data_IF_480997769223
#
_entry.id   IF_480997769223
#
_cell.length_a   1.000
_cell.length_b   1.000
_cell.length_c   1.000
_cell.angle_alpha   90.00
_cell.angle_beta   90.00
_cell.angle_gamma   90.00
#
_symmetry.space_group_name_H-M   'P 1'
#
loop_
_entity.id
_entity.type
_entity.pdbx_description
1 polymer ?
#
# COMPACT_ATOMS: atom_id res chain seq x y z
N UNK A 1 4.44 -11.59 9.12
CA UNK A 1 5.84 -11.48 9.78
C UNK A 1 6.19 -10.03 10.22
N UNK A 2 5.48 -8.98 9.66
CA UNK A 2 5.80 -7.76 9.45
C UNK A 2 5.70 -7.51 11.32
N UNK A 3 6.29 -6.59 12.39
CA UNK A 3 6.93 -6.31 13.24
C UNK A 3 5.73 -5.26 13.89
N UNK A 4 5.46 -5.34 15.15
CA UNK A 4 4.53 -4.48 15.41
C UNK A 4 4.68 -2.70 15.29
N UNK A 5 6.08 -2.43 15.45
CA UNK A 5 6.34 -1.27 14.98
C UNK A 5 5.95 -0.34 13.40
N UNK A 6 6.03 -1.64 12.68
CA UNK A 6 5.63 -1.52 11.22
C UNK A 6 4.02 -1.42 10.66
N UNK A 7 3.41 -2.12 11.59
CA UNK A 7 2.14 -2.72 11.50
C UNK A 7 0.87 -1.26 11.93
N UNK A 8 1.55 -1.09 13.44
CA UNK A 8 0.87 -0.33 14.48
C UNK A 8 0.53 0.82 13.37
N UNK A 9 -0.59 1.65 13.46
CA UNK A 9 -1.27 3.23 13.35
C UNK A 9 -0.97 3.80 14.66
N UNK A 10 -0.40 5.10 14.47
CA UNK A 10 -0.65 6.28 15.60
C UNK A 10 -2.16 6.73 16.14
N UNK A 11 -2.93 5.59 15.98
CA UNK A 11 -4.44 5.63 16.57
C UNK A 11 -4.33 5.36 17.74
N UNK A 12 -5.60 6.05 18.71
CA UNK A 12 -5.75 5.46 19.92
C UNK A 12 -6.02 3.87 20.04
N UNK A 13 -5.30 3.13 20.75
CA UNK A 13 -5.23 1.57 20.98
C UNK A 13 -5.95 0.78 20.67
N UNK A 14 -7.32 1.31 20.93
CA UNK A 14 -8.22 0.54 21.28
C UNK A 14 -8.88 0.28 19.75
N UNK A 15 -8.23 1.00 18.85
CA UNK A 15 -8.71 0.66 17.64
C UNK A 15 -7.84 -0.64 16.94
N UNK A 16 -6.40 -0.86 17.31
CA UNK A 16 -6.23 -1.82 17.29
C UNK A 16 -6.79 -3.06 17.78
N UNK A 17 -6.70 -3.05 19.45
CA UNK A 17 -7.55 -3.99 20.14
C UNK A 17 -8.51 -4.57 19.90
N UNK A 18 -9.20 -3.84 19.75
CA UNK A 18 -10.78 -4.21 19.69
C UNK A 18 -11.31 -4.23 18.04
N UNK A 19 -10.67 -3.73 17.27
CA UNK A 19 -11.00 -3.40 15.52
C UNK A 19 -10.22 -4.32 15.08
N UNK A 20 -8.88 -4.39 15.20
CA UNK A 20 -7.90 -4.90 14.58
C UNK A 20 -7.38 -4.03 13.41
N UNK A 21 -7.38 -2.63 13.77
CA UNK A 21 -7.02 -1.30 12.79
C UNK A 21 -5.37 -1.91 12.58
N UNK A 22 -4.71 -1.67 11.75
CA UNK A 22 -3.54 -2.14 11.38
C UNK A 22 -2.86 -2.30 9.86
N UNK A 23 -2.13 -2.03 9.82
CA UNK A 23 -1.27 -2.49 8.36
C UNK A 23 -1.57 -3.85 8.19
N UNK A 24 -2.21 -4.27 6.93
CA UNK A 24 -2.50 -5.57 6.50
C UNK A 24 -0.99 -5.53 5.59
N UNK A 25 -0.85 -5.00 4.32
CA UNK A 25 0.07 -5.10 3.47
C UNK A 25 -0.83 -6.32 1.93
N UNK A 26 -0.40 -6.01 1.06
CA UNK A 26 -1.37 -6.79 0.15
C UNK A 26 -0.06 -6.72 -0.79
N UNK A 27 -0.22 -7.57 -2.38
CA UNK A 27 0.37 -8.36 -3.10
C UNK A 27 1.51 -9.16 -2.33
N UNK A 28 1.02 -9.57 -1.42
CA UNK A 28 1.99 -10.66 -0.72
C UNK A 28 2.62 -11.86 -1.17
N UNK A 29 1.56 -12.79 -2.64
CA UNK A 29 2.12 -13.61 -3.06
C UNK A 29 3.21 -13.70 -4.28
N UNK A 30 3.42 -11.74 -5.05
CA UNK A 30 3.90 -11.55 -5.84
C UNK A 30 5.40 -11.34 -4.80
N UNK A 31 4.82 -10.30 -3.72
CA UNK A 31 6.36 -10.02 -3.34
C UNK A 31 7.16 -10.95 -2.48
N UNK A 32 6.64 -12.42 -2.13
CA UNK A 32 7.15 -13.82 -1.52
C UNK A 32 7.62 -14.64 -2.74
N UNK A 33 6.92 -14.43 -4.41
CA UNK A 33 7.57 -14.89 -5.49
C UNK A 33 8.93 -14.00 -5.64
N UNK A 34 8.61 -13.09 -5.78
CA UNK A 34 10.29 -12.11 -6.65
C UNK A 34 11.17 -11.93 -5.31
N UNK A 35 11.23 -12.43 -4.11
CA UNK A 35 12.25 -12.41 -3.46
C UNK A 35 12.57 -13.64 -3.79
N UNK A 36 11.90 -14.75 -3.56
CA UNK A 36 12.49 -16.37 -3.97
C UNK A 36 13.09 -16.05 -4.90
N UNK A 37 12.86 -15.53 -5.88
CA UNK A 37 13.54 -15.48 -7.63
C UNK A 37 14.57 -14.78 -7.39
N UNK A 38 14.91 -13.62 -6.74
CA UNK A 38 16.07 -13.59 -6.46
C UNK A 38 16.65 -13.93 -5.77
N UNK A 39 16.67 -14.81 -4.72
CA UNK A 39 17.93 -15.57 -3.85
C UNK A 39 18.00 -16.48 -4.70
N UNK A 40 17.42 -17.31 -5.76
CA UNK A 40 17.93 -18.14 -6.60
C UNK A 40 18.57 -17.43 -7.87
N UNK A 41 18.32 -16.46 -8.25
CA UNK A 41 19.38 -15.80 -9.14
C UNK A 41 20.81 -14.96 -8.72
N UNK A 42 20.65 -14.76 -7.55
CA UNK A 42 21.96 -14.65 -7.01
C UNK A 42 22.67 -15.89 -5.91
N UNK A 43 22.36 -17.21 -6.29
CA UNK A 43 22.92 -18.58 -5.74
C UNK A 43 22.73 -18.34 -4.34
N UNK A 44 22.09 -17.46 -3.80
CA UNK A 44 22.19 -17.57 -2.11
C UNK A 44 20.62 -17.96 -1.25
N UNK A 45 20.58 -17.83 0.16
CA UNK A 45 19.60 -18.48 0.67
C UNK A 45 18.73 -17.46 0.66
N UNK A 46 17.43 -17.63 1.40
CA UNK A 46 16.81 -16.03 1.31
C UNK A 46 16.76 -15.60 2.92
N UNK A 47 17.50 -16.12 3.62
CA UNK A 47 18.00 -15.78 5.13
C UNK A 47 19.29 -14.96 4.97
N UNK A 48 19.97 -15.47 4.06
CA UNK A 48 21.56 -14.15 3.28
C UNK A 48 20.94 -13.09 3.23
N UNK A 49 19.52 -12.68 2.25
CA UNK A 49 19.29 -11.73 1.35
C UNK A 49 18.69 -10.82 2.80
N UNK A 50 18.38 -9.26 2.45
CA UNK A 50 17.43 -8.29 2.57
C UNK A 50 17.41 -7.47 0.98
N UNK A 51 15.97 -7.96 0.83
CA UNK A 51 14.98 -7.57 -0.65
C UNK A 51 14.66 -5.94 -0.47
N UNK A 52 14.37 -5.24 -0.83
CA UNK A 52 12.86 -4.20 -1.17
C UNK A 52 12.67 -5.15 -3.07
N UNK A 53 11.11 -5.26 -2.73
CA UNK A 53 10.65 -5.26 -3.91
C UNK A 53 9.53 -4.61 -4.00
N UNK A 54 9.62 -4.07 -4.92
CA UNK A 54 8.87 -3.34 -6.15
C UNK A 54 7.50 -4.27 -6.56
N UNK A 55 6.34 -3.95 -6.26
CA UNK A 55 5.53 -4.63 -7.55
C UNK A 55 4.48 -3.39 -8.51
N UNK A 56 4.62 -2.79 -9.42
CA UNK A 56 4.27 -1.71 -10.06
C UNK A 56 3.59 -2.21 -11.09
N UNK A 57 2.70 -2.06 -11.14
CA UNK A 57 1.37 -2.30 -12.00
C UNK A 57 -0.24 -1.17 -11.67
N UNK A 58 -1.25 -1.79 -12.43
CA UNK A 58 -2.28 -0.73 -12.07
C UNK A 58 -2.71 -0.50 -10.58
N UNK A 59 -2.24 -1.11 -9.68
CA UNK A 59 -2.11 -1.68 -8.22
C UNK A 59 -0.74 -1.53 -7.87
N UNK A 60 -0.05 -0.97 -7.00
CA UNK A 60 1.18 -1.26 -6.97
C UNK A 60 1.84 -0.84 -5.43
N UNK A 61 2.88 -1.51 -4.83
CA UNK A 61 3.17 -1.52 -3.99
C UNK A 61 4.23 -1.92 -3.60
N UNK A 62 5.23 -1.45 -2.20
CA UNK A 62 6.81 -1.68 -2.29
C UNK A 62 6.84 -2.46 -0.92
N UNK A 63 7.89 -3.57 -0.76
CA UNK A 63 8.03 -4.49 0.22
C UNK A 63 9.48 -4.47 0.81
N UNK A 64 9.59 -4.24 2.26
CA UNK A 64 10.94 -4.75 2.87
C UNK A 64 11.07 -6.07 3.37
N UNK A 65 11.87 -6.73 2.43
CA UNK A 65 12.02 -8.35 3.30
C UNK A 65 13.30 -8.54 3.42
N UNK A 66 13.11 -8.81 4.96
CA UNK A 66 14.49 -9.32 5.77
C UNK A 66 14.59 -10.93 6.07
N UNK A 67 15.56 -10.74 5.40
CA UNK A 67 16.33 -12.67 5.43
C UNK A 67 14.45 -13.37 5.48
N UNK A 68 14.00 -13.45 4.26
CA UNK A 68 13.36 -13.57 3.79
C UNK A 68 11.77 -13.38 4.59
N UNK A 69 11.24 -12.93 5.09
CA UNK A 69 10.63 -12.34 6.03
C UNK A 69 10.09 -10.86 5.95
N UNK A 70 8.85 -10.52 5.66
CA UNK A 70 8.13 -8.97 5.18
C UNK A 70 8.16 -8.13 6.91
N UNK A 71 8.79 -7.39 6.79
CA UNK A 71 9.53 -6.26 7.69
C UNK A 71 8.51 -5.20 7.71
N UNK A 72 7.89 -4.78 6.02
CA UNK A 72 7.52 -3.22 5.81
C UNK A 72 7.06 -3.61 4.90
N UNK A 73 5.95 -2.67 4.55
CA UNK A 73 4.82 -2.82 2.91
C UNK A 73 4.09 -1.82 3.40
N UNK A 74 4.06 -1.25 1.70
CA UNK A 74 4.06 0.49 1.46
C UNK A 74 1.95 0.30 1.60
N UNK A 75 1.49 -0.53 1.58
CA UNK A 75 -0.37 -0.84 1.37
C UNK A 75 -0.44 -1.17 2.85
N UNK A 76 -1.58 -0.50 3.38
CA UNK A 76 -2.15 -0.09 4.25
C UNK A 76 -3.02 -0.99 4.91
N UNK A 77 -4.17 -0.80 6.00
CA UNK A 77 -5.76 -1.63 6.13
C UNK A 77 -5.79 -1.80 4.67
N UNK A 78 -6.04 -1.21 4.01
CA UNK A 78 -6.95 -1.53 2.47
C UNK A 78 -5.40 -0.85 1.91
N UNK A 79 -5.78 -1.47 0.31
CA UNK A 79 -4.73 -1.73 -0.56
C UNK A 79 -4.68 -0.12 -1.10
N UNK A 80 -5.03 1.04 -0.32
CA UNK A 80 -5.37 2.53 -1.03
C UNK A 80 -4.18 3.16 -0.37
N UNK A 81 -3.39 2.82 0.60
CA UNK A 81 -2.19 3.58 1.23
C UNK A 81 -1.24 3.00 0.50
N UNK A 82 -0.18 4.00 0.31
CA UNK A 82 1.36 4.01 -0.11
C UNK A 82 1.47 4.42 -1.69
N UNK A 83 1.67 3.75 -2.39
CA UNK A 83 2.09 4.33 -3.82
C UNK A 83 1.16 5.35 -4.44
N UNK A 84 1.47 6.29 -5.76
CA UNK A 84 0.75 6.17 -6.52
C UNK A 84 0.12 5.24 -6.79
N UNK A 85 -0.93 4.82 -7.90
CA UNK A 85 -1.57 3.99 -8.99
C UNK A 85 -2.54 4.02 -9.85
N UNK A 86 -2.16 3.42 -10.92
CA UNK A 86 -3.56 3.46 -11.78
C UNK A 86 -4.41 4.31 -11.28
N UNK A 87 -5.29 3.95 -10.94
CA UNK A 87 -7.00 5.03 -10.34
C UNK A 87 -6.67 5.53 -8.70
N UNK A 88 -6.23 4.77 -7.96
CA UNK A 88 -5.60 5.22 -6.70
C UNK A 88 -5.25 6.21 -6.08
N UNK A 89 -5.31 6.93 -5.28
CA UNK A 89 -4.55 7.81 -4.55
C UNK A 89 -3.12 8.06 -4.23
N UNK A 90 -2.96 6.70 -3.41
CA UNK A 90 -2.08 6.25 -2.69
C UNK A 90 -1.61 7.49 -1.47
N UNK A 91 -0.66 7.32 -0.95
CA UNK A 91 -0.81 8.37 0.26
C UNK A 91 -1.02 10.52 -0.16
N UNK A 92 -1.52 10.55 1.28
CA UNK A 92 -2.22 11.80 0.95
C UNK A 92 -2.23 12.30 2.76
N UNK A 93 -2.53 13.59 2.66
CA UNK A 93 -2.86 14.04 4.21
C UNK A 93 -4.22 13.85 4.76
N UNK A 94 -4.15 12.90 5.60
CA UNK A 94 -6.00 12.23 6.00
C UNK A 94 -7.21 13.67 5.90
N UNK A 95 -6.09 14.82 6.57
CA UNK A 95 -7.22 16.31 6.71
C UNK A 95 -7.74 16.75 5.67
N UNK A 96 -6.70 16.49 3.98
CA UNK A 96 -7.56 16.80 2.78
C UNK A 96 -9.00 16.03 2.64
N UNK A 97 -9.39 14.85 2.86
CA UNK A 97 -10.61 14.21 2.81
C UNK A 97 -11.93 14.62 3.04
N UNK A 98 -11.88 15.46 4.61
CA UNK A 98 -13.16 15.84 5.61
C UNK A 98 -13.23 17.51 4.83
N UNK A 99 -11.92 18.30 4.50
CA UNK A 99 -11.99 19.50 3.46
C UNK A 99 -12.41 18.87 2.21
N UNK A 100 -12.58 18.26 1.62
CA UNK A 100 -13.08 17.94 -0.02
C UNK A 100 -14.42 17.58 0.07
N UNK A 101 -14.69 16.73 1.20
CA UNK A 101 -16.56 16.38 1.27
C UNK A 101 -16.99 17.66 2.14
N UNK A 102 -16.39 19.01 2.88
CA UNK A 102 -16.97 19.80 3.16
C UNK A 102 -17.16 20.90 1.79
N UNK A 103 -16.22 21.35 1.55
CA UNK A 103 -16.10 22.02 0.03
C UNK A 103 -16.74 21.62 -1.14
N UNK A 104 -17.10 19.97 -1.51
CA UNK A 104 -17.94 19.63 -2.57
C UNK A 104 -19.04 18.74 -2.30
N UNK A 105 -19.48 18.81 -0.64
CA UNK A 105 -20.77 17.98 0.04
C UNK A 105 -20.98 16.35 -0.53
N UNK A 106 -19.44 15.78 -0.55
CA UNK A 106 -19.47 14.56 -0.88
C UNK A 106 -19.51 14.10 0.43
N UNK A 107 -20.31 13.00 -0.14
CA UNK A 107 -20.54 11.24 1.02
C UNK A 107 -19.22 10.87 1.04
N UNK A 108 -19.17 10.15 2.49
CA UNK A 108 -18.62 9.05 2.62
C UNK A 108 -17.84 8.13 1.30
N UNK A 109 -19.04 7.31 0.98
CA UNK A 109 -18.95 6.40 -0.38
C UNK A 109 -18.55 7.29 -1.32
N UNK A 110 -18.59 8.46 -1.54
CA UNK A 110 -18.18 9.30 -2.63
C UNK A 110 -16.57 9.45 -2.70
N UNK A 111 -16.70 10.01 -1.63
CA UNK A 111 -14.78 10.02 -1.16
C UNK A 111 -14.26 8.68 -1.59
N UNK A 112 -14.68 7.58 -0.95
CA UNK A 112 -14.09 6.24 -0.97
C UNK A 112 -13.58 6.16 -2.73
N UNK A 113 -14.88 6.02 -3.41
CA UNK A 113 -14.92 6.50 -4.59
C UNK A 113 -13.97 7.49 -5.49
N UNK A 114 -13.54 8.52 -4.86
CA UNK A 114 -12.44 9.20 -5.45
C UNK A 114 -11.55 8.52 -5.34
N UNK A 115 -11.02 8.50 -3.85
CA UNK A 115 -9.95 7.98 -3.50
C UNK A 115 -9.49 6.77 -4.83
N UNK A 116 -10.36 5.26 -4.41
CA UNK A 116 -9.97 4.27 -5.73
C UNK A 116 -10.36 3.78 -6.62
N UNK A 117 -11.13 5.45 -7.45
CA UNK A 117 -11.52 5.26 -8.73
C UNK A 117 -11.11 5.96 -9.44
N UNK A 118 -11.64 7.70 -8.87
CA UNK A 118 -10.76 8.57 -9.67
C UNK A 118 -10.02 9.55 -9.46
N UNK A 119 -9.16 9.07 -9.07
CA UNK A 119 -7.51 9.45 -8.03
C UNK A 119 -6.08 8.95 -8.98
N UNK A 120 -5.04 9.05 -8.64
CA UNK A 120 -3.63 8.54 -9.32
C UNK A 120 -3.48 8.85 -10.56
N UNK A 121 -2.81 8.08 -11.44
CA UNK A 121 -2.70 8.60 -12.82
C UNK A 121 -3.93 8.99 -13.46
N UNK A 122 -4.73 8.27 -13.16
CA UNK A 122 -5.92 8.73 -13.93
C UNK A 122 -6.38 9.79 -13.52
N UNK A 123 -6.23 9.94 -12.29
CA UNK A 123 -7.11 11.80 -12.04
C UNK A 123 -6.09 12.78 -12.11
N UNK A 124 -4.99 12.63 -12.19
CA UNK A 124 -4.15 13.86 -12.85
C UNK A 124 -3.89 13.95 -14.07
N UNK A 125 -3.53 12.68 -15.38
CA UNK A 125 -3.51 12.69 -16.56
C UNK A 125 -4.97 12.59 -17.48
N UNK A 126 -6.30 12.00 -17.03
CA UNK A 126 -7.44 11.65 -17.71
C UNK A 126 -6.93 9.71 -18.11
N UNK A 127 -5.96 9.22 -17.90
CA UNK A 127 -5.83 7.78 -18.89
C UNK A 127 -5.30 6.92 -17.09
N UNK A 128 -5.70 6.02 -17.08
CA UNK A 128 -4.59 4.48 -15.89
C UNK A 128 -4.05 3.67 -16.14
N UNK A 129 -3.70 3.67 -17.48
CA UNK A 129 -2.23 2.61 -18.59
C UNK A 129 -1.29 3.74 -18.15
N UNK A 130 0.01 3.10 -17.66
CA UNK A 130 1.27 3.68 -17.39
C UNK A 130 1.98 3.61 -19.06
N UNK A 131 1.22 2.77 -19.98
CA UNK A 131 1.71 2.68 -21.42
C UNK A 131 1.48 3.89 -22.31
N UNK A 132 0.22 4.70 -22.07
CA UNK A 132 -0.45 5.93 -22.59
C UNK A 132 0.26 7.12 -22.21
#
# INVERSE_FOLDING_TARGET
>A
TMPDFAYMYALPYDFYDKHNIRRYGFHGTSHAFVSSRAASLLEKDKSELNVISAHLGNGASVCAIEKGKSVDTSMGFTPLEGLVMGTRCGDLDPAILPFISHLKGLTIEEIDTLMNKKSGVYGICGYNDFRD
#
